data_IF_532583844276
#
_entry.id   IF_532583844276
#
_cell.length_a   1.000
_cell.length_b   1.000
_cell.length_c   1.000
_cell.angle_alpha   90.00
_cell.angle_beta   90.00
_cell.angle_gamma   90.00
#
_symmetry.space_group_name_H-M   'P 1'
#
loop_
_entity.id
_entity.type
_entity.pdbx_description
1 polymer ?
#
# COMPACT_ATOMS: atom_id res chain seq x y z
N UNK A 1 -47.61 -4.80 2.71
CA UNK A 1 -48.27 -4.39 3.62
C UNK A 1 -48.51 -5.71 4.45
N UNK A 2 -47.59 -5.33 5.40
CA UNK A 2 -47.61 -6.23 6.74
C UNK A 2 -48.07 -5.62 7.61
N UNK A 3 -49.89 -5.94 7.80
CA UNK A 3 -50.54 -5.06 8.32
C UNK A 3 -50.55 -5.61 9.84
N UNK A 4 -50.40 -5.22 11.22
CA UNK A 4 -51.40 -5.58 12.45
C UNK A 4 -52.88 -6.01 11.95
N UNK A 5 -53.42 -5.23 11.30
CA UNK A 5 -54.90 -5.83 10.80
C UNK A 5 -54.74 -7.02 10.77
N UNK A 6 -53.72 -8.11 10.15
CA UNK A 6 -54.26 -9.48 10.02
C UNK A 6 -54.28 -10.29 11.61
N UNK A 7 -53.47 -10.10 12.52
CA UNK A 7 -53.72 -10.23 14.04
C UNK A 7 -54.84 -9.80 14.31
N UNK A 8 -55.25 -8.99 14.22
CA UNK A 8 -56.62 -8.09 14.41
C UNK A 8 -57.52 -9.24 13.82
N UNK A 9 -57.84 -9.16 12.53
CA UNK A 9 -58.89 -10.17 11.42
C UNK A 9 -59.08 -11.54 12.77
N UNK A 10 -57.47 -12.04 12.85
CA UNK A 10 -58.03 -13.75 13.29
C UNK A 10 -58.05 -13.51 14.89
N UNK A 11 -57.44 -12.58 15.54
CA UNK A 11 -58.14 -12.40 16.42
C UNK A 11 -59.61 -12.37 16.89
N UNK A 12 -60.33 -11.52 16.04
CA UNK A 12 -61.59 -11.30 16.12
C UNK A 12 -62.78 -12.57 15.30
N UNK A 13 -61.85 -13.27 14.40
CA UNK A 13 -62.44 -14.62 13.89
C UNK A 13 -62.68 -15.55 15.04
N UNK A 14 -60.84 -15.90 15.65
CA UNK A 14 -61.47 -16.53 16.67
C UNK A 14 -62.12 -16.39 17.43
N UNK A 15 -62.19 -15.08 18.35
CA UNK A 15 -63.35 -14.33 19.42
C UNK A 15 -64.97 -15.06 19.21
N UNK A 16 -65.33 -14.57 17.70
CA UNK A 16 -66.42 -14.51 17.08
C UNK A 16 -66.86 -16.65 17.25
N UNK A 17 -66.08 -17.08 16.89
CA UNK A 17 -66.04 -18.42 16.53
C UNK A 17 -66.11 -19.28 18.00
N UNK A 18 -65.37 -18.89 18.98
CA UNK A 18 -65.37 -19.05 20.60
C UNK A 18 -67.06 -18.80 21.37
N UNK A 19 -67.07 -17.67 20.43
CA UNK A 19 -68.70 -17.41 21.30
C UNK A 19 -69.09 -18.14 20.35
N UNK A 20 -69.46 -18.45 19.55
CA UNK A 20 -70.79 -19.02 18.44
C UNK A 20 -70.66 -20.35 18.97
N UNK A 21 -69.19 -20.96 19.25
CA UNK A 21 -69.28 -22.67 20.22
C UNK A 21 -69.71 -22.80 21.35
N UNK A 22 -69.81 -21.62 22.26
CA UNK A 22 -70.30 -21.26 23.54
C UNK A 22 -71.59 -21.70 23.83
N UNK A 23 -72.42 -20.11 22.98
CA UNK A 23 -73.44 -20.00 22.99
C UNK A 23 -74.94 -20.71 22.38
N UNK A 24 -73.85 -21.83 21.24
CA UNK A 24 -74.66 -22.64 20.35
C UNK A 24 -75.58 -23.25 21.01
N UNK A 25 -76.70 -23.74 19.95
CA UNK A 25 -77.42 -24.92 20.95
C UNK A 25 -76.76 -25.99 20.46
N UNK A 26 -77.28 -27.36 21.43
CA UNK A 26 -76.58 -28.32 21.07
C UNK A 26 -76.62 -29.40 20.05
N UNK A 27 -77.87 -29.02 19.47
CA UNK A 27 -77.56 -29.83 18.18
C UNK A 27 -77.46 -29.65 16.86
N UNK A 28 -76.71 -28.19 16.74
CA UNK A 28 -75.93 -27.33 16.03
C UNK A 28 -74.24 -27.23 16.31
N UNK A 29 -73.96 -27.55 17.46
CA UNK A 29 -72.44 -27.77 17.35
C UNK A 29 -72.17 -28.92 16.90
N UNK A 30 -71.47 -28.38 15.83
CA UNK A 30 -69.94 -29.29 15.30
C UNK A 30 -69.15 -29.64 15.89
N UNK A 31 -68.63 -29.39 16.79
CA UNK A 31 -67.80 -29.52 17.88
C UNK A 31 -68.13 -29.65 19.45
N UNK A 32 -68.25 -31.03 19.68
CA UNK A 32 -68.46 -30.70 21.29
C UNK A 32 -67.54 -30.60 22.14
N UNK A 33 -67.13 -29.56 23.05
CA UNK A 33 -65.98 -29.31 23.52
C UNK A 33 -64.81 -30.36 24.35
N UNK A 34 -65.20 -31.59 24.09
CA UNK A 34 -64.74 -32.74 24.38
C UNK A 34 -63.77 -32.97 23.25
N UNK A 35 -63.56 -32.91 22.20
CA UNK A 35 -63.39 -33.13 20.63
C UNK A 35 -62.19 -32.57 20.15
N UNK A 36 -62.31 -31.37 20.44
CA UNK A 36 -61.15 -30.49 20.17
C UNK A 36 -60.54 -30.29 18.56
N UNK A 37 -61.51 -30.77 17.63
CA UNK A 37 -60.40 -31.03 15.97
C UNK A 37 -60.71 -29.24 15.96
N UNK A 38 -61.77 -28.66 16.28
CA UNK A 38 -61.82 -27.31 15.87
C UNK A 38 -60.46 -26.16 16.57
N UNK A 39 -60.50 -26.62 17.84
CA UNK A 39 -58.97 -26.26 18.22
C UNK A 39 -57.71 -26.27 17.81
N UNK A 40 -58.06 -27.32 17.48
CA UNK A 40 -56.42 -28.09 16.85
C UNK A 40 -56.13 -26.96 15.36
N UNK A 41 -57.57 -27.29 14.62
CA UNK A 41 -57.70 -26.42 12.91
C UNK A 41 -57.26 -25.01 13.59
N UNK A 42 -57.79 -24.38 14.41
CA UNK A 42 -57.69 -22.52 15.02
C UNK A 42 -55.95 -22.95 15.24
N UNK A 43 -55.53 -23.72 16.40
CA UNK A 43 -54.07 -23.39 16.60
C UNK A 43 -53.46 -23.54 15.15
N UNK A 44 -53.58 -24.99 14.78
CA UNK A 44 -52.60 -24.77 13.41
C UNK A 44 -53.02 -23.77 12.28
N UNK A 45 -53.93 -23.07 12.04
CA UNK A 45 -54.55 -21.76 11.53
C UNK A 45 -53.44 -20.11 12.19
N UNK A 46 -53.45 -19.98 13.37
CA UNK A 46 -52.48 -19.83 14.33
C UNK A 46 -50.90 -19.29 13.95
N UNK A 47 -50.53 -21.23 14.02
CA UNK A 47 -49.20 -21.12 13.87
C UNK A 47 -48.80 -20.34 12.25
N UNK A 48 -49.58 -20.87 11.41
CA UNK A 48 -49.20 -20.67 9.77
C UNK A 48 -49.10 -18.67 9.60
N UNK A 49 -49.97 -17.98 10.56
CA UNK A 49 -50.23 -16.75 10.77
C UNK A 49 -49.14 -16.70 11.16
N UNK A 50 -48.47 -17.03 12.48
CA UNK A 50 -47.09 -16.08 13.27
C UNK A 50 -46.00 -16.59 12.28
N UNK A 51 -45.82 -17.07 11.43
CA UNK A 51 -44.93 -17.14 10.50
C UNK A 51 -43.97 -16.22 9.92
N UNK A 52 -45.64 -15.32 9.39
CA UNK A 52 -45.51 -14.18 8.45
C UNK A 52 -44.66 -12.97 9.29
N UNK A 53 -44.97 -12.38 10.52
CA UNK A 53 -44.79 -11.21 11.47
C UNK A 53 -42.87 -11.91 11.85
N UNK A 54 -42.63 -13.03 12.24
CA UNK A 54 -41.42 -13.55 12.41
C UNK A 54 -40.47 -13.53 11.12
N UNK A 55 -40.99 -13.62 10.23
CA UNK A 55 -40.09 -13.50 9.03
C UNK A 55 -39.97 -11.88 8.73
N UNK A 56 -40.59 -10.90 8.73
CA UNK A 56 -41.06 -9.80 8.72
C UNK A 56 -39.65 -8.99 9.33
N UNK A 57 -40.23 -9.43 10.82
CA UNK A 57 -38.69 -9.26 11.62
C UNK A 57 -37.36 -9.29 11.67
N UNK A 58 -36.99 -10.55 10.51
CA UNK A 58 -35.92 -11.09 10.57
C UNK A 58 -35.53 -10.29 8.98
N UNK A 59 -36.40 -10.05 8.56
CA UNK A 59 -36.22 -9.44 7.17
C UNK A 59 -35.74 -8.03 7.40
N UNK A 60 -36.73 -6.95 7.98
CA UNK A 60 -36.09 -6.13 8.74
C UNK A 60 -34.49 -5.95 9.62
N UNK A 61 -34.39 -7.01 10.30
CA UNK A 61 -32.74 -7.05 10.87
C UNK A 61 -32.35 -7.40 9.92
N UNK A 62 -32.02 -8.11 8.49
CA UNK A 62 -31.36 -8.63 7.45
C UNK A 62 -31.41 -7.13 6.69
N UNK A 63 -32.25 -6.61 6.41
CA UNK A 63 -32.26 -5.36 5.62
C UNK A 63 -31.49 -4.32 6.29
N UNK A 64 -31.40 -4.49 7.70
CA UNK A 64 -30.75 -2.94 8.47
C UNK A 64 -28.90 -3.38 8.83
N UNK A 65 -29.00 -4.83 8.64
CA UNK A 65 -27.77 -4.98 8.73
C UNK A 65 -27.13 -5.26 7.22
N UNK A 66 -27.61 -5.02 5.80
CA UNK A 66 -27.00 -5.28 4.30
C UNK A 66 -27.04 -3.74 4.84
N UNK A 67 -27.72 -2.87 4.61
CA UNK A 67 -27.29 -1.66 5.25
C UNK A 67 -25.91 -0.98 5.67
N UNK A 68 -26.09 -1.45 6.83
CA UNK A 68 -24.42 -1.45 7.33
C UNK A 68 -23.25 -1.50 6.50
N UNK A 69 -23.68 -3.01 6.07
CA UNK A 69 -22.47 -3.85 5.45
C UNK A 69 -22.11 -3.44 4.08
N UNK A 70 -23.20 -2.42 3.38
CA UNK A 70 -23.52 -1.78 2.38
C UNK A 70 -22.07 -0.58 2.50
N UNK A 71 -22.68 0.14 3.54
CA UNK A 71 -21.83 1.26 3.85
C UNK A 71 -20.69 1.28 4.07
N UNK A 72 -20.20 0.33 5.10
CA UNK A 72 -18.77 -0.55 5.68
C UNK A 72 -17.89 -0.70 4.38
N UNK A 73 -18.75 -1.36 3.49
CA UNK A 73 -17.96 -1.59 2.05
C UNK A 73 -17.45 -0.49 1.32
N UNK A 74 -18.69 0.24 0.93
CA UNK A 74 -18.40 1.99 0.42
C UNK A 74 -16.62 2.42 0.93
N UNK A 75 -17.12 2.73 2.11
CA UNK A 75 -16.10 3.38 3.28
C UNK A 75 -14.77 2.81 2.89
N UNK A 76 -14.61 0.98 3.11
CA UNK A 76 -13.33 0.62 2.79
C UNK A 76 -12.93 0.87 1.15
N UNK A 77 -13.70 0.43 0.44
CA UNK A 77 -13.16 0.94 -1.06
C UNK A 77 -13.01 2.42 -1.36
N UNK A 78 -13.37 3.21 -0.77
CA UNK A 78 -12.68 4.55 -0.24
C UNK A 78 -11.61 4.87 0.00
N UNK A 79 -11.49 3.96 0.92
CA UNK A 79 -10.07 3.79 1.61
C UNK A 79 -8.60 3.52 1.14
N UNK A 80 -9.15 2.35 0.68
CA UNK A 80 -8.46 1.15 -0.52
C UNK A 80 -8.09 2.26 -1.46
N UNK A 81 -8.79 2.84 -2.32
CA UNK A 81 -8.43 3.88 -3.33
C UNK A 81 -7.74 4.30 -3.15
N UNK A 82 -7.75 5.04 -1.80
CA UNK A 82 -6.79 6.84 -1.64
C UNK A 82 -5.43 5.78 -1.11
N UNK A 83 -5.44 4.73 -0.58
CA UNK A 83 -4.18 3.97 0.19
C UNK A 83 -3.03 3.70 -1.22
N UNK A 84 -4.11 3.10 -2.29
CA UNK A 84 -3.42 2.45 -3.76
C UNK A 84 -2.85 3.59 -4.26
N UNK A 85 -3.61 4.67 -4.33
CA UNK A 85 -2.82 6.08 -5.19
C UNK A 85 -1.95 6.90 -4.31
N UNK A 86 -1.71 6.92 -3.10
CA UNK A 86 -0.67 6.80 -2.65
C UNK A 86 0.21 6.33 -2.33
N UNK A 87 0.38 4.85 -2.16
CA UNK A 87 1.20 3.84 -2.84
C UNK A 87 1.90 4.23 -4.16
N UNK A 88 1.17 4.24 -4.72
CA UNK A 88 1.71 4.84 -6.51
C UNK A 88 2.63 5.85 -6.51
N UNK A 89 2.19 7.04 -5.70
CA UNK A 89 2.96 8.29 -5.82
C UNK A 89 3.88 8.17 -5.18
N UNK A 90 4.13 7.10 -3.86
CA UNK A 90 5.59 7.08 -3.02
C UNK A 90 6.53 6.04 -3.85
N UNK A 91 5.95 5.32 -4.92
CA UNK A 91 6.39 4.43 -5.81
C UNK A 91 7.18 5.24 -6.83
N UNK A 92 6.79 6.21 -7.10
CA UNK A 92 7.03 6.99 -8.46
C UNK A 92 7.85 7.48 -8.31
N UNK A 93 7.77 8.46 -6.68
CA UNK A 93 8.86 9.25 -5.81
C UNK A 93 10.25 8.77 -5.69
N UNK A 94 10.01 7.36 -5.28
CA UNK A 94 11.28 6.61 -4.81
C UNK A 94 11.85 5.96 -6.53
N UNK A 95 11.15 5.73 -7.30
CA UNK A 95 11.77 5.46 -8.63
C UNK A 95 12.28 6.33 -9.25
N UNK A 96 12.26 7.83 -9.22
CA UNK A 96 12.68 9.31 -9.34
C UNK A 96 14.38 9.26 -8.46
N UNK A 97 13.91 9.06 -7.46
CA UNK A 97 15.28 9.34 -6.81
C UNK A 97 15.87 7.96 -6.75
N UNK A 98 15.76 6.81 -7.18
CA UNK A 98 17.08 5.67 -7.39
C UNK A 98 17.36 6.05 -9.24
N UNK A 99 16.54 6.88 -9.87
CA UNK A 99 17.19 7.32 -11.25
C UNK A 99 18.34 8.61 -11.30
N UNK A 100 18.44 9.11 -10.08
CA UNK A 100 19.13 10.65 -9.36
C UNK A 100 20.20 9.89 -8.91
N UNK A 101 20.42 8.50 -8.82
CA UNK A 101 21.75 8.07 -7.70
C UNK A 101 22.65 7.50 -8.66
N UNK A 102 24.05 8.34 -8.80
CA UNK A 102 24.79 8.05 -9.66
C UNK A 102 25.19 7.00 -10.25
N UNK A 103 25.44 6.20 -11.30
CA UNK A 103 25.95 4.70 -11.81
C UNK A 103 27.37 4.78 -11.35
N UNK A 104 26.91 2.92 -10.90
CA UNK A 104 28.33 2.51 -10.10
C UNK A 104 29.98 3.21 -11.09
N UNK A 105 29.45 2.82 -12.23
CA UNK A 105 30.73 3.72 -12.95
C UNK A 105 31.42 4.67 -12.78
N UNK A 106 30.61 5.54 -12.71
CA UNK A 106 30.80 7.28 -12.72
C UNK A 106 31.46 7.03 -10.61
N UNK A 107 30.96 6.81 -10.03
CA UNK A 107 31.90 6.17 -8.88
C UNK A 107 33.09 5.89 -8.64
N UNK A 108 33.27 4.44 -9.36
CA UNK A 108 34.46 4.35 -9.54
C UNK A 108 35.27 4.80 -10.10
N UNK A 109 34.56 6.08 -11.16
CA UNK A 109 35.73 6.89 -12.31
C UNK A 109 36.01 8.40 -10.94
N UNK A 110 35.26 8.71 -9.87
CA UNK A 110 35.38 9.85 -9.06
C UNK A 110 36.56 9.45 -8.45
N UNK A 111 36.10 7.90 -7.28
CA UNK A 111 37.05 7.23 -6.39
C UNK A 111 38.53 7.39 -7.27
N UNK A 112 38.84 7.25 -8.82
CA UNK A 112 40.03 6.44 -9.21
C UNK A 112 40.80 8.07 -9.38
N UNK A 113 40.01 9.11 -9.65
CA UNK A 113 40.39 10.70 -10.06
C UNK A 113 40.69 11.16 -8.69
N UNK A 114 40.20 11.00 -7.64
CA UNK A 114 40.45 11.49 -6.13
C UNK A 114 41.77 10.44 -5.26
N UNK A 115 42.03 9.21 -6.02
CA UNK A 115 42.96 8.03 -5.56
C UNK A 115 44.46 8.78 -6.29
N UNK A 116 43.98 9.57 -7.48
CA UNK A 116 45.32 9.20 -8.59
C UNK A 116 45.58 11.43 -7.98
N UNK A 117 44.96 12.04 -7.89
CA UNK A 117 45.09 13.20 -7.19
C UNK A 117 45.85 13.38 -6.04
N UNK A 118 45.71 12.37 -4.80
CA UNK A 118 46.20 11.92 -3.90
C UNK A 118 47.88 11.33 -4.36
N UNK A 119 48.03 10.96 -5.34
CA UNK A 119 49.09 9.85 -5.34
C UNK A 119 49.98 10.85 -6.14
N UNK A 120 49.68 12.50 -6.68
CA UNK A 120 50.53 12.99 -7.63
C UNK A 120 51.46 14.19 -6.53
N UNK A 121 50.61 14.30 -5.21
CA UNK A 121 51.24 15.21 -4.27
C UNK A 121 52.75 14.94 -3.73
N UNK A 122 53.00 13.77 -3.77
CA UNK A 122 54.86 13.29 -3.38
C UNK A 122 55.96 14.37 -4.21
N UNK A 123 55.83 14.26 -5.20
CA UNK A 123 56.63 14.76 -6.70
C UNK A 123 57.16 16.26 -6.87
N UNK A 124 56.23 16.98 -6.68
CA UNK A 124 56.79 18.54 -6.68
C UNK A 124 57.34 19.63 -5.57
N UNK A 125 57.07 18.55 -4.71
CA UNK A 125 57.96 19.23 -3.20
C UNK A 125 59.47 18.72 -3.74
N UNK A 126 60.00 17.43 -3.87
CA UNK A 126 61.11 17.39 -4.12
C UNK A 126 61.35 17.98 -5.11
N UNK A 127 61.12 18.19 -6.18
CA UNK A 127 61.56 18.88 -7.27
C UNK A 127 61.94 21.17 -7.33
N UNK A 128 61.72 21.25 -6.62
CA UNK A 128 61.35 22.67 -5.99
C UNK A 128 62.68 22.88 -4.68
N UNK A 129 63.35 22.22 -4.36
CA UNK A 129 64.38 21.66 -3.99
C UNK A 129 65.75 21.32 -4.13
N UNK A 130 65.79 21.11 -5.49
CA UNK A 130 66.83 20.73 -5.96
C UNK A 130 67.87 22.11 -7.16
N UNK A 131 66.93 23.54 -7.13
CA UNK A 131 66.99 24.49 -8.36
C UNK A 131 67.71 25.42 -7.37
N UNK A 132 68.40 24.77 -6.13
CA UNK A 132 68.75 26.18 -5.39
C UNK A 132 70.67 25.39 -5.09
N UNK A 133 71.27 24.98 -5.71
CA UNK A 133 72.70 25.20 -5.49
C UNK A 133 73.62 25.22 -7.11
N UNK A 134 73.87 26.35 -7.09
CA UNK A 134 75.10 26.58 -8.18
C UNK A 134 75.68 27.38 -7.94
N UNK A 135 76.83 28.53 -7.28
CA UNK A 135 76.95 29.75 -7.35
C UNK A 135 78.08 29.82 -8.64
N UNK A 136 78.35 30.60 -9.63
CA UNK A 136 78.83 30.93 -10.48
C UNK A 136 80.46 31.67 -10.11
N UNK A 137 81.37 31.16 -10.74
CA UNK A 137 82.85 31.22 -10.44
C UNK A 137 83.44 32.25 -11.69
N UNK A 138 83.65 33.46 -12.19
CA UNK A 138 84.12 33.69 -13.20
C UNK A 138 85.72 33.69 -12.49
N UNK A 139 86.45 33.65 -13.98
CA UNK A 139 87.84 34.16 -14.20
C UNK A 139 87.69 34.72 -15.27
N UNK A 140 88.80 35.60 -15.02
CA UNK A 140 89.22 36.49 -16.08
C UNK A 140 90.72 36.82 -15.95
N UNK A 141 91.77 36.29 -16.77
CA UNK A 141 92.81 37.19 -17.38
C UNK A 141 93.87 36.84 -17.22
N UNK A 142 95.49 36.55 -18.33
CA UNK A 142 96.44 36.74 -18.54
C UNK A 142 96.70 35.76 -19.60
N UNK A 143 96.70 36.55 -20.96
CA UNK A 143 97.99 36.91 -21.95
C UNK A 143 98.98 35.96 -22.20
N UNK A 144 100.25 36.09 -23.45
CA UNK A 144 99.83 35.72 -24.69
C UNK A 144 100.99 34.55 -25.53
N UNK A 145 100.87 33.15 -26.86
CA UNK A 145 101.34 33.42 -27.33
C UNK A 145 103.05 32.59 -27.26
N UNK A 146 103.72 32.28 -28.44
CA UNK A 146 102.85 31.42 -29.46
C UNK A 146 103.70 29.75 -29.40
N UNK A 147 103.55 29.56 -30.33
CA UNK A 147 104.10 28.91 -31.89
C UNK A 147 104.42 27.31 -32.32
N UNK A 148 104.19 26.96 -33.33
CA UNK A 148 104.20 25.66 -34.06
C UNK A 148 103.65 24.68 -33.95
N UNK A 149 103.19 23.73 -34.81
CA UNK A 149 103.13 23.71 -36.79
C UNK A 149 102.72 22.58 -36.61
N UNK A 150 101.91 22.53 -37.80
CA UNK A 150 100.54 21.06 -38.39
C UNK A 150 100.60 20.25 -38.69
N UNK A 151 100.53 19.35 -39.15
CA UNK A 151 99.94 17.89 -40.17
C UNK A 151 100.09 16.66 -39.12
N UNK A 152 99.08 16.15 -38.95
CA UNK A 152 98.81 14.58 -40.00
C UNK A 152 98.73 13.22 -39.03
N UNK A 153 98.28 12.57 -38.88
CA UNK A 153 96.93 11.88 -39.81
C UNK A 153 96.18 10.58 -38.79
N UNK A 154 95.68 9.94 -39.31
CA UNK A 154 94.95 9.45 -38.20
C UNK A 154 95.50 7.87 -38.34
N UNK A 155 95.30 7.07 -37.50
CA UNK A 155 95.78 5.68 -37.69
C UNK A 155 95.35 4.52 -36.72
N UNK A 156 94.09 4.08 -36.82
CA UNK A 156 94.17 2.27 -36.67
C UNK A 156 94.08 1.67 -34.94
N UNK A 157 93.40 1.33 -34.23
CA UNK A 157 93.28 0.24 -34.09
C UNK A 157 91.59 -0.18 -33.30
#
# INVERSE_FOLDING_TARGET
>A
MGTPWFLLVLTLFCVAWLVWNILGPEHLRFDSAALGFTALTLILSLQASYAAPMILLAQNRQDDRDRVQIEQDRQRAERNLADTEFLAREVVALRLAIKDLPDRDFVRAELRALLAELAEDPQEETRAESDFDEPDGTDPARTPSPSNGPEDEPRDA
#
